data_IF_092993171228
#
_entry.id   IF_092993171228
#
_cell.length_a   1.000
_cell.length_b   1.000
_cell.length_c   1.000
_cell.angle_alpha   90.00
_cell.angle_beta   90.00
_cell.angle_gamma   90.00
#
_symmetry.space_group_name_H-M   'P 1'
#
loop_
_entity.id
_entity.type
_entity.pdbx_description
1 polymer ?
#
# COMPACT_ATOMS: atom_id res chain seq x y z
N UNK A 1 -17.54 -18.47 12.09
CA UNK A 1 -18.71 -17.89 10.67
C UNK A 1 -17.48 -18.22 9.69
N UNK A 2 -17.88 -19.19 8.77
CA UNK A 2 -16.85 -19.31 8.00
C UNK A 2 -16.40 -18.48 7.35
N UNK A 3 -15.09 -17.49 6.62
CA UNK A 3 -14.80 -16.52 5.38
C UNK A 3 -15.09 -17.56 4.12
N UNK A 4 -14.91 -16.32 3.15
CA UNK A 4 -15.52 -16.59 2.14
C UNK A 4 -14.71 -17.53 1.12
N UNK A 5 -13.02 -17.54 1.78
CA UNK A 5 -12.31 -18.46 1.78
C UNK A 5 -12.44 -20.17 2.27
N UNK A 6 -12.54 -19.99 3.30
CA UNK A 6 -13.16 -21.05 4.08
C UNK A 6 -14.18 -21.93 3.47
N UNK A 7 -15.10 -21.27 2.80
CA UNK A 7 -16.07 -21.87 2.36
C UNK A 7 -15.68 -22.14 0.60
N UNK A 8 -14.60 -21.55 -0.12
CA UNK A 8 -14.21 -22.18 -1.49
C UNK A 8 -13.14 -22.92 -1.33
N UNK A 9 -12.49 -22.77 -0.21
CA UNK A 9 -11.92 -24.51 -0.36
C UNK A 9 -12.34 -25.69 0.44
N UNK A 10 -13.63 -25.58 0.70
CA UNK A 10 -14.83 -26.55 1.12
C UNK A 10 -15.18 -26.77 -0.09
N UNK A 11 -15.59 -26.16 -0.76
CA UNK A 11 -16.25 -26.05 -2.07
C UNK A 11 -15.42 -27.08 -3.31
N UNK A 12 -13.84 -26.81 -3.10
CA UNK A 12 -12.77 -27.61 -4.33
C UNK A 12 -12.99 -28.86 -3.41
N UNK A 13 -12.88 -29.28 -1.89
CA UNK A 13 -13.23 -30.55 -1.37
C UNK A 13 -14.61 -31.39 -1.88
N UNK A 14 -15.38 -30.84 -1.81
CA UNK A 14 -16.71 -31.09 -2.11
C UNK A 14 -16.60 -31.62 -3.41
N UNK A 15 -16.48 -30.75 -4.71
CA UNK A 15 -16.35 -31.09 -5.51
C UNK A 15 -15.71 -32.24 -5.90
N UNK A 16 -14.39 -32.29 -5.15
CA UNK A 16 -13.28 -33.89 -5.50
C UNK A 16 -13.80 -34.83 -4.69
N UNK A 17 -14.89 -34.38 -3.69
CA UNK A 17 -15.83 -35.96 -3.41
C UNK A 17 -17.01 -36.25 -4.13
N UNK A 18 -17.37 -35.48 -5.43
CA UNK A 18 -18.31 -35.74 -6.65
C UNK A 18 -20.07 -35.42 -5.17
N UNK A 19 -19.51 -34.56 -4.45
CA UNK A 19 -20.89 -34.02 -4.04
C UNK A 19 -21.47 -33.05 -4.05
N UNK A 20 -20.99 -32.13 -5.28
CA UNK A 20 -21.48 -31.22 -6.59
C UNK A 20 -21.06 -31.21 -7.60
N UNK A 21 -21.65 -30.98 -8.46
CA UNK A 21 -21.13 -30.85 -9.74
C UNK A 21 -20.10 -29.65 -10.26
N UNK A 22 -19.52 -29.86 -11.60
CA UNK A 22 -18.97 -28.57 -11.53
C UNK A 22 -19.61 -27.19 -12.50
N UNK A 23 -20.70 -27.31 -12.19
CA UNK A 23 -21.40 -26.36 -12.65
C UNK A 23 -21.78 -25.87 -11.14
N UNK A 24 -22.39 -26.21 -10.25
CA UNK A 24 -22.58 -25.97 -8.90
C UNK A 24 -21.09 -25.08 -8.37
N UNK A 25 -20.15 -26.27 -8.73
CA UNK A 25 -19.14 -25.78 -8.26
C UNK A 25 -18.57 -24.19 -8.75
N UNK A 26 -18.70 -24.02 -10.25
CA UNK A 26 -18.50 -22.93 -10.53
C UNK A 26 -19.36 -21.85 -9.96
N UNK A 27 -20.92 -22.01 -10.19
CA UNK A 27 -21.75 -21.05 -9.76
C UNK A 27 -21.12 -20.36 -8.01
N UNK A 28 -21.41 -21.85 -7.35
CA UNK A 28 -20.83 -21.01 -5.68
C UNK A 28 -19.31 -20.56 -5.33
N UNK A 29 -18.30 -20.64 -6.11
CA UNK A 29 -17.39 -20.56 -6.42
C UNK A 29 -17.16 -19.13 -6.79
N UNK A 30 -17.97 -18.35 -7.72
CA UNK A 30 -17.75 -17.21 -7.79
C UNK A 30 -19.07 -16.07 -6.99
N UNK A 31 -20.03 -16.96 -6.36
CA UNK A 31 -20.93 -16.35 -5.51
C UNK A 31 -19.88 -15.84 -4.16
N UNK A 32 -19.14 -17.05 -3.56
CA UNK A 32 -18.04 -16.75 -2.46
C UNK A 32 -16.75 -16.45 -2.70
N UNK A 33 -17.27 -14.89 -4.50
CA UNK A 33 -15.60 -14.90 -4.16
C UNK A 33 -15.83 -13.07 -3.19
N UNK A 34 -14.86 -13.13 -2.48
CA UNK A 34 -14.74 -11.95 -1.88
C UNK A 34 -14.44 -10.69 -2.55
N UNK A 35 -14.50 -9.58 -2.66
CA UNK A 35 -14.47 -8.42 -3.46
C UNK A 35 -12.70 -7.70 -2.78
N UNK A 36 -12.74 -8.56 -1.49
CA UNK A 36 -11.42 -7.69 -0.67
C UNK A 36 -10.00 -8.95 -1.36
N UNK A 37 -9.47 -8.51 -1.61
CA UNK A 37 -7.98 -8.76 -1.78
C UNK A 37 -8.07 -10.02 -0.81
N UNK A 38 -8.10 -11.73 -1.41
CA UNK A 38 -7.34 -12.44 -0.78
C UNK A 38 -6.10 -12.67 -0.21
N UNK A 39 -5.32 -11.58 0.70
CA UNK A 39 -4.11 -11.17 0.79
C UNK A 39 -3.35 -12.34 1.22
N UNK A 40 -2.38 -13.46 1.36
CA UNK A 40 -1.63 -14.45 2.48
C UNK A 40 -1.39 -14.39 3.54
N UNK A 41 -2.04 -13.75 4.12
CA UNK A 41 -1.40 -12.89 5.22
C UNK A 41 -0.52 -14.30 6.76
N UNK A 42 -1.12 -15.23 5.92
CA UNK A 42 -0.74 -16.52 7.33
C UNK A 42 0.91 -16.94 6.37
N UNK A 43 1.31 -16.67 4.79
CA UNK A 43 2.40 -16.55 4.46
C UNK A 43 3.53 -15.75 5.10
N UNK A 44 3.30 -15.08 5.90
CA UNK A 44 4.26 -13.62 6.35
C UNK A 44 4.71 -14.14 7.94
N UNK A 45 5.39 -13.77 7.83
CA UNK A 45 5.86 -14.00 9.44
C UNK A 45 4.51 -13.18 10.59
N UNK A 46 4.62 -13.83 11.31
CA UNK A 46 3.40 -12.93 12.41
C UNK A 46 4.28 -11.68 13.15
N UNK A 47 3.28 -10.66 13.38
CA UNK A 47 3.91 -9.19 13.75
C UNK A 47 4.09 -10.01 15.10
N UNK A 48 5.09 -9.93 15.74
CA UNK A 48 5.83 -10.25 17.04
C UNK A 48 5.91 -8.82 17.88
N UNK A 49 4.75 -8.48 18.78
CA UNK A 49 4.88 -7.12 19.69
C UNK A 49 6.09 -7.21 21.01
N UNK A 50 5.94 -8.24 21.89
CA UNK A 50 6.95 -8.49 22.47
C UNK A 50 8.26 -8.27 22.35
N UNK A 51 9.18 -7.79 21.09
CA UNK A 51 10.11 -7.31 20.66
C UNK A 51 10.28 -5.71 20.94
N UNK A 52 8.81 -5.35 21.02
CA UNK A 52 8.88 -3.98 21.05
C UNK A 52 8.80 -3.79 22.80
N UNK A 53 9.91 -3.69 23.13
CA UNK A 53 10.06 -3.22 24.42
C UNK A 53 10.24 -1.77 24.50
N UNK A 54 8.81 -0.97 24.82
CA UNK A 54 9.23 0.93 24.87
C UNK A 54 9.54 0.83 26.33
N UNK A 55 10.90 1.11 26.67
CA UNK A 55 11.37 1.77 27.67
C UNK A 55 12.12 3.13 27.26
N UNK A 56 10.75 3.94 27.47
CA UNK A 56 10.70 5.55 27.12
C UNK A 56 12.41 6.15 27.69
N UNK A 57 13.02 6.46 27.24
CA UNK A 57 14.62 6.89 27.23
C UNK A 57 14.82 8.54 28.06
N UNK A 58 15.11 8.12 29.24
CA UNK A 58 15.82 9.39 29.79
C UNK A 58 15.34 10.25 30.53
N UNK A 59 13.91 10.65 30.42
CA UNK A 59 13.12 11.81 31.15
C UNK A 59 12.01 11.52 32.19
N UNK A 60 11.67 10.34 32.35
CA UNK A 60 10.12 10.24 33.00
C UNK A 60 10.25 8.89 33.97
N UNK A 61 11.23 7.78 33.50
CA UNK A 61 11.14 6.69 33.87
C UNK A 61 9.58 5.49 33.41
N UNK A 62 9.55 6.06 32.95
CA UNK A 62 7.69 5.47 32.14
C UNK A 62 7.60 4.27 31.36
N UNK A 63 7.59 3.20 32.03
CA UNK A 63 7.23 1.68 31.27
C UNK A 63 5.79 1.40 31.30
N UNK A 64 5.68 1.10 29.66
CA UNK A 64 4.59 0.89 29.21
C UNK A 64 4.34 -0.90 28.09
N UNK A 65 3.78 -1.31 28.84
CA UNK A 65 3.90 -2.74 27.50
C UNK A 65 3.33 -2.46 26.45
N UNK A 66 4.10 -3.18 25.37
CA UNK A 66 4.12 -2.80 24.10
C UNK A 66 2.72 -3.16 23.63
N UNK A 67 1.88 -3.97 24.13
CA UNK A 67 0.41 -3.67 23.62
C UNK A 67 0.02 -2.57 23.72
N UNK A 68 0.12 -2.40 24.83
CA UNK A 68 -0.64 -0.86 25.46
C UNK A 68 -0.12 -0.04 24.35
N UNK A 69 0.69 0.22 24.34
CA UNK A 69 1.69 1.09 23.54
C UNK A 69 1.07 0.97 22.00
N UNK A 70 0.94 -0.24 21.33
CA UNK A 70 0.55 -0.49 20.12
C UNK A 70 -0.94 -0.12 20.14
N UNK A 71 -1.73 -0.30 21.02
CA UNK A 71 -3.29 -0.04 21.26
C UNK A 71 -3.92 1.42 21.24
N UNK A 72 -2.86 2.05 22.02
CA UNK A 72 -2.78 3.59 22.41
C UNK A 72 -2.51 4.30 20.76
N UNK A 73 -1.50 3.72 20.04
CA UNK A 73 -1.28 4.39 18.92
C UNK A 73 -2.39 4.68 17.61
N UNK A 74 -2.68 2.70 17.72
CA UNK A 74 -3.89 2.46 16.86
C UNK A 74 -5.07 3.47 17.47
N UNK A 75 -5.39 3.28 18.27
CA UNK A 75 -6.42 3.78 19.01
C UNK A 75 -6.93 5.90 18.62
N UNK A 76 -5.05 6.09 18.58
CA UNK A 76 -5.05 7.60 18.42
C UNK A 76 -5.28 8.03 16.90
N UNK A 77 -4.59 6.69 15.81
CA UNK A 77 -5.21 6.89 14.01
C UNK A 77 -6.16 6.79 14.11
N UNK A 78 -6.87 5.52 14.27
CA UNK A 78 -8.19 4.76 13.69
C UNK A 78 -9.06 6.41 13.71
N UNK A 79 -9.43 7.34 14.73
CA UNK A 79 -10.35 8.34 15.35
C UNK A 79 -9.41 9.56 15.18
N UNK A 80 -10.27 10.33 14.72
CA UNK A 80 -10.08 12.01 15.74
C UNK A 80 -10.72 12.24 16.81
N UNK A 81 -9.36 12.04 17.49
CA UNK A 81 -9.60 12.12 18.82
C UNK A 81 -8.59 13.02 19.58
N UNK A 82 -8.80 13.63 20.81
CA UNK A 82 -8.25 14.27 21.63
C UNK A 82 -7.37 13.22 22.59
N UNK A 83 -5.99 14.00 23.45
CA UNK A 83 -5.41 12.79 24.37
C UNK A 83 -6.20 13.05 25.64
N UNK A 84 -7.01 13.73 25.65
CA UNK A 84 -8.44 14.06 26.66
C UNK A 84 -8.84 12.95 26.76
N UNK A 85 -9.48 12.44 25.48
CA UNK A 85 -10.70 11.38 25.03
C UNK A 85 -10.01 9.97 25.08
N UNK A 86 -8.62 9.99 25.66
CA UNK A 86 -7.85 8.86 25.73
C UNK A 86 -7.85 8.26 27.29
N UNK A 87 -7.56 9.52 27.99
CA UNK A 87 -7.18 9.64 29.36
C UNK A 87 -8.56 8.18 30.21
N UNK A 88 -9.49 8.63 30.15
CA UNK A 88 -10.57 7.25 31.05
C UNK A 88 -10.30 5.87 29.94
N UNK A 89 -9.57 5.51 28.81
CA UNK A 89 -9.45 3.84 28.63
C UNK A 89 -8.27 3.72 28.83
N UNK A 90 -7.38 4.40 28.74
CA UNK A 90 -5.55 4.62 29.39
C UNK A 90 -5.25 4.51 30.69
N UNK A 91 -6.04 5.28 31.56
CA UNK A 91 -5.73 5.71 32.87
C UNK A 91 -4.34 6.40 32.91
N UNK A 92 -4.18 6.91 32.11
CA UNK A 92 -2.67 7.78 32.30
C UNK A 92 -2.73 9.45 31.46
N UNK A 93 -2.17 10.38 32.66
CA UNK A 93 -1.97 12.17 32.13
C UNK A 93 -1.80 12.06 30.31
N UNK A 94 -2.46 12.85 30.05
CA UNK A 94 -2.42 13.57 28.64
C UNK A 94 -0.53 13.33 28.18
N UNK A 95 0.29 13.83 29.22
CA UNK A 95 1.87 13.90 28.71
C UNK A 95 2.32 12.67 28.57
N UNK A 96 1.78 11.50 28.79
CA UNK A 96 2.31 10.59 29.29
C UNK A 96 1.71 9.74 27.94
N UNK A 97 0.70 9.96 27.71
CA UNK A 97 0.06 9.20 26.21
C UNK A 97 0.35 9.98 24.93
N UNK A 98 0.48 11.34 25.35
CA UNK A 98 1.86 12.04 23.85
C UNK A 98 2.77 10.83 23.78
N UNK A 99 3.77 11.05 24.94
CA UNK A 99 5.14 10.82 24.53
C UNK A 99 5.03 9.28 24.42
N UNK A 100 4.03 8.05 24.85
CA UNK A 100 4.50 6.92 24.29
C UNK A 100 3.55 7.04 23.11
N UNK A 101 2.44 7.82 22.40
CA UNK A 101 2.46 7.93 20.68
C UNK A 101 3.43 8.37 20.10
N UNK A 102 4.31 9.35 20.25
CA UNK A 102 5.28 9.37 19.41
C UNK A 102 6.36 8.53 19.79
N UNK A 103 6.97 8.31 20.91
CA UNK A 103 8.00 6.80 20.68
C UNK A 103 7.57 5.79 20.41
N UNK A 104 6.24 5.45 20.28
CA UNK A 104 5.40 4.15 19.49
C UNK A 104 6.14 4.23 18.22
N UNK A 105 5.35 5.56 17.69
CA UNK A 105 5.47 5.89 16.18
C UNK A 105 6.99 5.52 15.67
N UNK A 106 7.63 6.46 16.71
CA UNK A 106 9.02 6.82 15.95
C UNK A 106 10.30 5.11 16.21
N UNK A 107 9.69 4.09 17.21
CA UNK A 107 10.03 3.36 17.13
C UNK A 107 9.65 1.85 15.98
N UNK A 108 8.14 1.50 15.67
CA UNK A 108 7.89 1.62 14.23
C UNK A 108 8.56 1.67 13.01
N UNK A 109 8.77 3.36 12.81
CA UNK A 109 9.41 3.68 11.79
C UNK A 109 11.08 3.21 12.12
N UNK A 110 11.73 3.14 12.91
CA UNK A 110 13.40 2.88 12.82
C UNK A 110 13.24 1.52 12.35
N UNK A 111 11.93 0.67 13.00
CA UNK A 111 12.36 -0.65 12.56
C UNK A 111 11.81 -1.38 11.27
N UNK A 112 10.81 -0.76 10.86
CA UNK A 112 10.48 -1.19 9.91
C UNK A 112 10.28 -0.18 8.27
N UNK A 113 10.61 0.79 8.49
CA UNK A 113 10.87 1.78 7.74
C UNK A 113 11.58 1.27 6.61
N UNK A 114 12.71 0.78 6.74
CA UNK A 114 13.53 -0.29 5.87
C UNK A 114 12.64 -0.99 4.60
N UNK A 115 11.61 -1.67 5.34
CA UNK A 115 10.86 -2.34 4.12
C UNK A 115 10.09 -1.62 2.85
N UNK A 116 10.18 -0.49 3.17
CA UNK A 116 9.58 0.55 2.22
C UNK A 116 10.60 0.93 1.30
N UNK A 117 11.81 1.14 1.09
CA UNK A 117 13.16 1.70 1.12
C UNK A 117 13.66 0.79 0.29
N UNK A 118 13.45 -0.51 -0.25
CA UNK A 118 14.17 -1.60 -1.07
C UNK A 118 13.17 -2.62 -1.53
N UNK A 119 13.36 -3.26 -2.37
CA UNK A 119 12.57 -4.13 -3.62
C UNK A 119 13.40 -5.46 -3.22
N UNK A 120 14.41 -5.47 -2.65
CA UNK A 120 14.83 -6.73 -2.19
C UNK A 120 14.36 -7.29 -0.86
N UNK A 121 13.29 -8.16 -0.91
CA UNK A 121 12.46 -8.37 0.14
C UNK A 121 11.86 -9.60 -0.28
N UNK A 122 12.16 -10.67 1.15
CA UNK A 122 11.17 -12.43 0.67
C UNK A 122 10.10 -11.86 -0.05
N UNK A 123 9.19 -11.42 0.19
CA UNK A 123 7.94 -11.30 -0.38
C UNK A 123 7.13 -10.93 -1.81
N UNK A 124 9.13 -9.99 -2.27
CA UNK A 124 9.25 -9.88 -3.86
C UNK A 124 10.10 -10.63 -4.36
N UNK A 125 10.06 -12.24 -4.22
CA UNK A 125 11.04 -12.83 -4.93
C UNK A 125 10.15 -12.56 -6.51
N UNK A 126 11.64 -13.20 -7.34
CA UNK A 126 11.05 -13.53 -8.88
C UNK A 126 9.42 -14.30 -9.37
N UNK A 127 10.04 -15.65 -8.21
CA UNK A 127 8.00 -16.04 -8.78
C UNK A 127 7.58 -15.65 -7.95
N UNK A 128 7.07 -14.72 -6.71
CA UNK A 128 5.84 -14.10 -6.65
C UNK A 128 5.75 -12.94 -7.41
N UNK A 129 6.71 -11.84 -7.93
CA UNK A 129 6.57 -11.45 -8.63
C UNK A 129 5.74 -11.83 -10.40
N UNK A 130 6.22 -12.69 -10.54
CA UNK A 130 5.50 -13.83 -12.09
C UNK A 130 3.85 -13.70 -11.41
N UNK A 131 3.87 -14.40 -10.09
CA UNK A 131 2.30 -14.61 -9.69
C UNK A 131 1.26 -13.31 -9.91
N UNK A 132 2.06 -12.67 -9.45
CA UNK A 132 1.67 -10.63 -9.50
C UNK A 132 1.15 -10.45 -10.41
N UNK A 133 2.12 -10.66 -11.49
CA UNK A 133 1.90 -9.98 -13.19
C UNK A 133 0.89 -10.88 -13.60
N UNK A 134 0.96 -12.27 -13.39
CA UNK A 134 -0.37 -13.00 -13.83
C UNK A 134 -1.32 -12.60 -13.31
N UNK A 135 -1.82 -12.37 -12.29
CA UNK A 135 -2.96 -11.80 -11.44
C UNK A 135 -3.79 -10.68 -12.12
N UNK A 136 -2.65 -9.61 -12.29
CA UNK A 136 -3.22 -7.93 -12.70
C UNK A 136 -3.73 -8.95 -14.31
N UNK A 137 -3.21 -9.18 -14.81
CA UNK A 137 -3.22 -9.77 -16.67
C UNK A 137 -4.14 -10.76 -16.57
N UNK A 138 -4.92 -11.60 -15.60
CA UNK A 138 -6.23 -12.34 -15.76
C UNK A 138 -7.52 -11.19 -14.89
N UNK A 139 -6.98 -10.36 -14.73
CA UNK A 139 -7.71 -9.19 -13.91
C UNK A 139 -8.34 -8.57 -15.66
N UNK A 140 -7.77 -8.96 -17.01
CA UNK A 140 -7.96 -7.98 -18.32
C UNK A 140 -6.78 -6.95 -18.49
N UNK A 141 -5.96 -6.35 -17.74
CA UNK A 141 -5.03 -5.86 -18.13
C UNK A 141 -4.45 -6.03 -19.34
N UNK A 142 -3.95 -5.26 -19.97
CA UNK A 142 -3.18 -5.79 -21.48
C UNK A 142 -1.83 -5.46 -21.38
N UNK A 143 -0.90 -5.42 -19.92
CA UNK A 143 0.41 -5.98 -19.84
C UNK A 143 0.44 -7.39 -18.91
N UNK A 144 0.86 -8.51 -18.96
CA UNK A 144 1.66 -9.98 -18.54
C UNK A 144 2.24 -9.93 -17.70
N UNK A 145 3.46 -8.66 -18.33
CA UNK A 145 4.44 -8.72 -17.60
C UNK A 145 4.65 -7.46 -16.40
N UNK A 146 3.49 -7.25 -16.25
CA UNK A 146 3.45 -5.58 -15.22
C UNK A 146 2.95 -6.29 -13.62
N UNK A 147 3.94 -6.57 -12.45
CA UNK A 147 3.78 -7.00 -11.54
C UNK A 147 3.42 -6.00 -10.18
N UNK A 148 3.49 -5.33 -10.60
CA UNK A 148 2.97 -3.45 -9.58
C UNK A 148 2.78 -2.30 -10.44
N UNK A 149 1.65 -1.24 -9.63
CA UNK A 149 1.43 0.08 -9.65
C UNK A 149 1.48 0.97 -8.90
N UNK A 150 2.24 1.85 -10.00
CA UNK A 150 2.54 3.39 -9.15
C UNK A 150 1.27 4.21 -8.65
N UNK A 151 1.58 4.51 -7.33
CA UNK A 151 1.03 5.39 -6.96
C UNK A 151 1.13 6.75 -6.67
N UNK A 152 0.71 8.13 -6.44
CA UNK A 152 1.03 9.05 -6.07
C UNK A 152 0.24 10.10 -4.46
N UNK A 153 0.44 9.53 -3.63
CA UNK A 153 -0.40 10.54 -2.51
C UNK A 153 -0.21 11.77 -2.61
N UNK A 154 -1.27 12.55 -2.42
CA UNK A 154 -1.11 14.31 -2.18
C UNK A 154 -1.63 14.94 -1.29
N UNK A 155 -0.60 15.20 0.12
CA UNK A 155 -1.73 15.56 0.83
C UNK A 155 -1.21 17.12 1.51
N UNK A 156 -1.70 17.79 1.91
CA UNK A 156 -1.99 19.09 2.29
C UNK A 156 -1.27 19.38 3.74
N UNK A 157 0.10 20.28 3.51
CA UNK A 157 0.59 20.51 4.75
C UNK A 157 0.16 21.53 5.75
N UNK A 158 0.24 21.43 6.70
CA UNK A 158 0.00 22.79 8.01
C UNK A 158 0.74 23.71 8.16
N UNK A 159 2.17 23.61 8.22
CA UNK A 159 3.20 24.58 8.20
C UNK A 159 3.98 24.77 7.06
N UNK A 160 5.07 25.16 7.17
CA UNK A 160 5.62 25.62 5.70
C UNK A 160 5.03 25.89 4.60
N UNK A 161 3.66 26.38 4.28
CA UNK A 161 2.85 26.17 3.26
C UNK A 161 3.23 27.14 2.36
N UNK A 162 3.96 28.09 2.24
CA UNK A 162 4.66 28.90 1.44
C UNK A 162 5.89 27.93 0.00
N UNK A 163 6.42 26.78 1.10
CA UNK A 163 7.77 26.01 0.43
C UNK A 163 6.64 24.92 -0.74
N UNK A 164 5.62 24.65 0.21
CA UNK A 164 4.76 23.04 -0.34
C UNK A 164 3.74 23.99 -1.33
N UNK A 165 3.81 24.82 -1.97
CA UNK A 165 2.62 25.95 -2.44
C UNK A 165 2.76 24.86 -4.33
N UNK A 166 2.15 24.41 -4.53
CA UNK A 166 2.18 23.84 -6.31
C UNK A 166 1.18 25.16 -6.99
N UNK A 167 1.81 25.88 -7.79
CA UNK A 167 1.37 26.69 -8.39
C UNK A 167 0.28 26.48 -9.95
N UNK A 168 0.84 25.05 -9.86
CA UNK A 168 0.16 24.45 -10.90
C UNK A 168 -0.95 24.48 -10.93
N UNK A 169 -1.47 23.53 -10.03
CA UNK A 169 -2.89 22.66 -9.02
C UNK A 169 -3.24 24.32 -7.78
N UNK A 170 -2.78 25.05 -7.51
CA UNK A 170 -2.98 26.09 -6.14
C UNK A 170 -3.42 25.75 -5.32
N UNK A 171 -2.89 24.80 -5.15
CA UNK A 171 -2.74 24.11 -3.66
C UNK A 171 -1.55 23.79 -2.98
N UNK A 172 -1.16 23.41 -1.71
CA UNK A 172 -0.52 23.48 -0.90
C UNK A 172 -0.09 21.51 -1.03
N UNK A 173 0.41 21.05 -1.08
CA UNK A 173 0.80 19.40 -1.32
C UNK A 173 2.55 18.96 -0.89
N UNK A 174 2.25 17.93 -0.57
CA UNK A 174 3.40 17.01 -0.25
C UNK A 174 3.13 15.81 -1.03
N UNK A 175 4.20 15.54 -1.69
CA UNK A 175 4.05 14.02 -2.37
C UNK A 175 4.86 12.84 -2.05
N UNK A 176 4.45 11.96 -1.99
CA UNK A 176 4.71 10.14 -1.66
C UNK A 176 5.02 9.74 -3.17
N UNK A 177 5.70 9.30 -3.44
CA UNK A 177 6.35 7.98 -4.65
C UNK A 177 5.50 6.99 -3.89
N UNK A 178 4.95 6.02 -4.08
CA UNK A 178 4.91 4.57 -3.41
C UNK A 178 4.56 3.16 -4.40
N UNK A 179 4.80 2.10 -4.75
CA UNK A 179 4.51 1.06 -5.04
C UNK A 179 3.61 -0.18 -4.51
N UNK A 180 2.41 -0.42 -5.40
CA UNK A 180 1.53 -1.26 -4.43
C UNK A 180 1.71 -2.68 -5.56
N UNK A 181 1.56 -3.88 -4.91
CA UNK A 181 1.89 -5.05 -4.56
C UNK A 181 0.21 -5.38 -5.19
N UNK A 182 -0.25 -6.52 -5.88
CA UNK A 182 -1.79 -7.19 -6.36
C UNK A 182 -1.85 -7.68 -5.00
N UNK A 183 -1.48 -8.30 -4.32
CA UNK A 183 -1.29 -8.34 -2.28
C UNK A 183 -1.50 -7.33 -1.33
N UNK A 184 -1.96 -5.86 -2.25
CA UNK A 184 -2.22 -4.90 -1.59
C UNK A 184 -0.94 -4.27 -0.55
N UNK A 185 0.09 -4.75 -0.74
CA UNK A 185 1.17 -4.12 0.24
C UNK A 185 1.71 -3.08 -0.55
N UNK A 186 2.10 -1.97 0.37
CA UNK A 186 2.65 -1.13 -0.27
C UNK A 186 4.16 -1.35 -0.06
N UNK A 187 4.83 -1.43 -1.14
CA UNK A 187 6.65 -2.35 -1.36
C UNK A 187 7.30 -1.28 -1.16
N UNK A 188 7.04 -0.46 -1.79
CA UNK A 188 7.77 0.73 -1.71
C UNK A 188 7.42 2.23 -1.42
N UNK A 189 7.81 3.07 -0.92
CA UNK A 189 7.33 4.46 -0.67
C UNK A 189 8.39 5.33 -0.19
N UNK A 190 8.71 6.46 -1.04
CA UNK A 190 9.42 7.34 -1.01
C UNK A 190 8.59 9.42 -0.88
N UNK A 191 9.31 9.97 0.12
CA UNK A 191 8.99 10.96 -0.19
C UNK A 191 9.45 11.04 1.75
N UNK A 192 8.74 12.26 2.56
CA UNK A 192 7.58 13.46 1.97
C UNK A 192 8.56 13.92 0.74
N UNK A 193 7.46 14.77 -0.46
CA UNK A 193 8.73 15.76 -1.40
C UNK A 193 7.87 16.76 -1.84
N UNK A 194 8.12 18.08 -1.72
CA UNK A 194 7.33 19.21 -1.97
C UNK A 194 6.54 19.25 -3.23
N UNK A 195 5.64 19.67 -3.02
CA UNK A 195 4.31 19.54 -4.15
C UNK A 195 4.94 20.52 -5.65
N UNK A 196 6.29 21.27 -5.60
CA UNK A 196 6.34 21.70 -6.87
C UNK A 196 7.23 21.10 -7.53
N UNK A 197 7.89 20.49 -6.71
CA UNK A 197 9.00 19.22 -7.86
C UNK A 197 8.49 18.45 -8.77
N UNK A 198 8.98 18.35 -9.80
CA UNK A 198 8.48 17.08 -11.00
C UNK A 198 8.38 16.39 -10.86
N UNK A 199 7.92 15.50 -11.60
CA UNK A 199 7.75 13.68 -10.97
C UNK A 199 8.52 13.69 -11.47
N UNK A 200 9.17 13.43 -12.90
CA UNK A 200 10.91 12.64 -13.16
C UNK A 200 11.80 12.74 -11.85
N UNK A 201 11.94 14.11 -11.50
CA UNK A 201 12.62 14.25 -10.56
C UNK A 201 12.50 13.65 -9.45
N UNK A 202 11.23 13.43 -8.95
CA UNK A 202 11.01 12.79 -7.45
C UNK A 202 11.78 11.12 -8.20
N UNK A 203 11.15 10.32 -8.80
CA UNK A 203 11.86 9.59 -9.44
C UNK A 203 12.93 9.07 -9.49
N UNK A 204 13.97 10.19 -10.09
CA UNK A 204 15.32 10.09 -9.95
C UNK A 204 15.65 10.10 -8.68
N UNK A 205 15.18 10.52 -7.98
CA UNK A 205 15.51 11.01 -6.32
C UNK A 205 15.01 9.34 -5.40
N UNK A 206 14.28 8.81 -5.70
CA UNK A 206 13.77 7.64 -5.16
C UNK A 206 14.64 6.47 -5.31
N UNK A 207 15.56 6.34 -6.25
CA UNK A 207 16.66 5.35 -6.62
C UNK A 207 15.72 3.68 -6.95
N UNK A 208 14.21 4.12 -7.45
CA UNK A 208 13.51 3.31 -7.94
C UNK A 208 13.68 2.31 -9.11
N UNK A 209 14.48 3.59 -10.42
CA UNK A 209 14.43 2.54 -11.94
C UNK A 209 15.81 1.84 -11.49
N UNK A 210 16.65 2.11 -10.57
CA UNK A 210 18.24 0.85 -10.58
C UNK A 210 17.43 -0.14 -9.83
N UNK A 211 17.04 -0.27 -8.81
CA UNK A 211 16.14 -0.76 -8.16
C UNK A 211 15.61 -2.33 -8.66
N UNK A 212 14.32 -1.44 -9.69
CA UNK A 212 13.67 -1.76 -10.44
C UNK A 212 14.57 -2.91 -11.70
N UNK A 213 15.37 -2.32 -12.52
CA UNK A 213 16.72 -2.89 -13.10
C UNK A 213 17.16 -4.11 -12.42
N UNK A 214 17.42 -3.98 -11.44
CA UNK A 214 17.70 -5.08 -10.47
C UNK A 214 16.80 -6.37 -10.00
N UNK A 215 15.84 -5.62 -9.41
CA UNK A 215 14.87 -7.12 -9.02
C UNK A 215 13.95 -7.19 -9.51
N UNK A 216 13.25 -6.77 -10.75
CA UNK A 216 12.46 -7.08 -11.37
C UNK A 216 12.70 -7.50 -12.87
N UNK A 217 12.68 -8.99 -12.56
CA UNK A 217 13.28 -10.11 -13.62
C UNK A 217 12.10 -10.98 -12.81
N UNK A 218 12.24 -11.59 -14.23
CA UNK A 218 11.46 -13.43 -13.92
C UNK A 218 12.74 -14.27 -13.58
N UNK A 219 12.42 -15.33 -12.98
CA UNK A 219 13.24 -16.61 -13.13
C UNK A 219 14.33 -16.81 -14.05
N UNK A 220 13.50 -16.64 -15.28
CA UNK A 220 14.50 -16.76 -16.86
C UNK A 220 15.38 -15.30 -16.73
N UNK A 221 15.13 -14.85 -16.31
CA UNK A 221 15.88 -12.94 -16.47
C UNK A 221 15.03 -12.02 -17.16
N UNK A 222 13.76 -12.35 -17.86
CA UNK A 222 12.99 -11.55 -18.44
C UNK A 222 12.52 -10.40 -17.80
N UNK A 223 12.30 -9.01 -18.17
CA UNK A 223 12.09 -8.16 -17.33
C UNK A 223 10.71 -8.02 -17.04
N UNK A 224 10.21 -8.06 -16.19
CA UNK A 224 9.35 -7.59 -15.68
C UNK A 224 9.01 -6.08 -15.44
N UNK A 225 7.83 -5.40 -15.18
CA UNK A 225 7.22 -4.16 -15.62
C UNK A 225 6.41 -3.35 -14.01
N UNK A 226 6.50 -2.36 -13.98
CA UNK A 226 6.13 -1.09 -13.11
C UNK A 226 5.08 -0.58 -13.88
N UNK A 227 3.43 -0.03 -13.61
CA UNK A 227 2.95 0.87 -14.39
C UNK A 227 2.50 2.04 -13.92
N UNK A 228 2.63 2.93 -14.54
CA UNK A 228 2.73 4.62 -13.82
C UNK A 228 2.21 5.94 -15.14
N UNK A 229 1.73 7.12 -14.63
CA UNK A 229 1.07 7.70 -14.64
C UNK A 229 1.80 8.10 -16.03
N UNK A 230 1.42 8.63 -17.28
CA UNK A 230 2.32 9.33 -18.36
C UNK A 230 3.63 10.19 -18.02
N UNK A 231 3.11 11.10 -16.82
CA UNK A 231 4.07 11.83 -16.84
C UNK A 231 5.81 11.34 -16.43
N UNK A 232 6.03 10.11 -16.64
CA UNK A 232 6.95 9.32 -16.26
C UNK A 232 7.50 8.59 -17.33
N UNK A 233 9.25 8.88 -17.56
CA UNK A 233 9.50 8.22 -18.55
C UNK A 233 9.43 6.72 -18.68
N UNK A 234 9.31 6.41 -20.07
CA UNK A 234 9.14 4.48 -20.63
C UNK A 234 10.20 4.40 -20.41
N UNK A 235 10.14 3.03 -20.01
CA UNK A 235 11.67 2.18 -19.87
C UNK A 235 10.99 0.18 -19.92
N UNK A 236 11.72 -0.06 -20.14
CA UNK A 236 11.63 -1.67 -19.80
C UNK A 236 10.79 -1.92 -18.63
N UNK A 237 11.42 -1.84 -17.12
CA UNK A 237 10.63 -1.89 -16.29
C UNK A 237 9.49 -0.71 -15.49
N UNK A 238 9.48 0.32 -16.39
CA UNK A 238 8.34 1.32 -16.28
C UNK A 238 7.74 1.70 -17.68
N UNK A 239 6.45 1.26 -17.52
CA UNK A 239 5.64 1.15 -18.75
C UNK A 239 4.34 2.38 -18.19
N UNK A 240 3.94 2.86 -19.18
CA UNK A 240 2.91 4.04 -19.27
C UNK A 240 1.74 3.98 -20.05
N UNK A 241 0.74 4.76 -20.05
CA UNK A 241 -0.08 4.76 -21.44
C UNK A 241 -0.06 5.01 -22.33
N UNK A 242 -0.30 5.06 -23.58
CA UNK A 242 0.14 5.88 -24.99
C UNK A 242 -0.89 7.30 -24.61
N UNK A 243 0.26 8.00 -25.24
CA UNK A 243 -0.12 9.71 -25.11
C UNK A 243 -0.41 10.19 -27.00
N UNK A 244 -1.14 11.68 -26.79
CA UNK A 244 -1.23 11.57 -28.00
C UNK A 244 -3.08 12.22 -28.68
N UNK A 245 -3.36 13.01 -29.02
CA UNK A 245 -4.23 13.57 -29.21
C UNK A 245 -5.49 12.48 -29.88
N UNK A 246 -5.10 12.13 -31.06
CA UNK A 246 -4.99 11.26 -31.54
C UNK A 246 -5.02 9.39 -31.38
N UNK A 247 -5.42 9.08 -30.38
CA UNK A 247 -5.26 7.55 -30.15
C UNK A 247 -6.36 6.81 -31.09
N UNK A 248 -5.59 5.75 -31.50
CA UNK A 248 -6.11 4.38 -32.43
C UNK A 248 -6.84 4.10 -31.42
N UNK A 249 -8.32 3.29 -31.94
CA UNK A 249 -9.20 2.09 -31.11
C UNK A 249 -8.25 1.16 -30.26
N UNK A 250 -6.87 0.09 -31.17
CA UNK A 250 -6.32 -0.36 -29.65
C UNK A 250 -6.05 0.15 -28.67
N UNK A 251 -5.18 1.46 -28.86
CA UNK A 251 -4.23 1.86 -27.94
C UNK A 251 -5.30 2.55 -26.69
N UNK A 252 -6.24 3.44 -27.70
CA UNK A 252 -7.14 3.35 -25.96
C UNK A 252 -7.86 2.47 -25.25
N UNK A 253 -8.03 1.15 -26.17
CA UNK A 253 -8.36 0.25 -25.37
C UNK A 253 -7.47 -0.78 -24.63
N UNK A 254 -5.95 -0.52 -24.86
CA UNK A 254 -4.93 -0.54 -23.83
C UNK A 254 -4.87 0.23 -22.39
N UNK A 255 -5.09 1.55 -22.97
CA UNK A 255 -5.49 3.05 -21.52
C UNK A 255 -6.44 2.38 -20.86
N UNK A 256 -7.60 1.99 -21.51
CA UNK A 256 -8.84 1.63 -20.59
C UNK A 256 -8.42 0.52 -19.69
N UNK A 257 -7.93 -0.59 -20.07
CA UNK A 257 -7.98 -2.07 -19.77
C UNK A 257 -6.87 -1.86 -18.66
N UNK A 258 -5.41 -0.86 -18.75
CA UNK A 258 -4.02 -0.75 -17.39
C UNK A 258 -4.75 0.41 -16.65
N UNK A 259 -5.76 1.53 -17.09
CA UNK A 259 -6.20 2.34 -15.92
C UNK A 259 -7.24 1.47 -15.43
N UNK A 260 -8.17 0.43 -15.62
CA UNK A 260 -8.69 -0.14 -14.74
C UNK A 260 -8.15 -1.14 -13.47
N UNK A 261 -7.25 -1.92 -14.06
CA UNK A 261 -5.86 -2.37 -13.42
C UNK A 261 -5.25 -1.60 -12.16
N UNK A 262 -5.34 0.03 -12.85
CA UNK A 262 -4.67 0.89 -11.68
C UNK A 262 -5.54 1.73 -10.58
N UNK A 263 -6.97 1.45 -10.89
CA UNK A 263 -8.14 1.91 -9.69
C UNK A 263 -7.78 1.01 -8.62
N UNK A 264 -7.37 -0.51 -8.66
CA UNK A 264 -7.04 -1.55 -6.93
C UNK A 264 -5.96 -0.44 -6.56
N UNK A 265 -5.13 0.38 -7.11
CA UNK A 265 -4.41 1.14 -6.08
C UNK A 265 -4.52 2.01 -5.33
N UNK A 266 -5.76 2.81 -6.34
CA UNK A 266 -6.11 4.14 -5.38
C UNK A 266 -6.92 3.43 -4.19
N UNK A 267 -7.77 2.65 -4.31
CA UNK A 267 -7.98 2.05 -3.14
C UNK A 267 -7.31 1.75 -1.94
N UNK A 268 -5.97 1.11 -2.16
CA UNK A 268 -4.73 0.84 -1.05
C UNK A 268 -4.87 2.31 -0.23
N UNK A 269 -4.87 3.04 -0.71
CA UNK A 269 -4.68 4.88 0.04
C UNK A 269 -6.17 4.98 0.83
N UNK A 270 -7.30 4.89 -0.23
CA UNK A 270 -8.60 5.34 0.53
C UNK A 270 -8.43 4.22 1.84
N UNK A 271 -8.19 2.66 1.88
CA UNK A 271 -8.33 2.18 2.94
C UNK A 271 -7.63 2.78 4.12
N UNK A 272 -6.37 3.25 3.76
CA UNK A 272 -5.35 3.61 4.75
C UNK A 272 -5.99 4.77 5.39
N UNK A 273 -6.35 5.72 4.75
CA UNK A 273 -7.68 6.83 5.10
C UNK A 273 -8.78 6.69 6.23
N UNK A 274 -9.18 5.16 5.43
CA UNK A 274 -10.38 4.78 6.47
C UNK A 274 -10.27 4.54 7.49
N UNK A 275 -9.03 3.52 7.32
CA UNK A 275 -8.52 2.64 8.92
C UNK A 275 -7.96 3.39 9.68
N UNK A 276 -6.94 4.93 9.23
CA UNK A 276 -6.25 5.71 9.79
C UNK A 276 -6.76 7.23 9.45
N UNK A 277 -8.24 7.37 10.19
CA UNK A 277 -9.01 8.81 9.79
C UNK A 277 -8.34 9.98 10.56
N UNK A 278 -7.34 10.13 11.21
CA UNK A 278 -6.68 10.96 12.27
C UNK A 278 -5.53 11.28 10.89
N UNK A 279 -5.42 10.52 9.66
CA UNK A 279 -4.65 11.36 8.69
C UNK A 279 -5.57 12.26 7.28
N UNK A 280 -6.49 11.86 7.53
CA UNK A 280 -7.05 12.57 6.83
C UNK A 280 -7.99 14.03 7.18
N UNK A 281 -7.34 15.42 7.09
CA UNK A 281 -7.95 16.45 7.66
C UNK A 281 -8.39 17.35 6.94
N UNK A 282 -9.11 16.83 5.95
CA UNK A 282 -10.00 17.23 4.87
C UNK A 282 -11.22 17.97 6.10
N UNK A 283 -11.92 19.40 6.20
CA UNK A 283 -12.71 20.36 6.70
C UNK A 283 -13.76 19.25 5.63
N UNK A 284 -14.91 18.45 5.99
CA UNK A 284 -16.15 18.56 5.43
C UNK A 284 -16.51 19.56 5.62
N UNK A 285 -16.36 20.91 4.84
CA UNK A 285 -17.21 21.94 5.02
C UNK A 285 -19.01 21.46 4.66
#
# INVERSE_FOLDING_TARGET
MATFREAREALLITNDLDLIDDEEMLLLYDLNRSKNLNIPHWKYEKFELDSLYLTTNARNRLSVYSEEALCLLLRRFAYRCRYEDLVPRFGRPVPQLSMVVSETMDLLYARFGNLFSCLNQPWLSQANLVDFSQSIYRKRAALDNCWGLTVRPVARPGEHQRVLFNGHKRVHAIKFQSVVAPNGLIVNLFGPVEGRRHDSAMLAMSGLLPMLETHSLTPTGQPLCLYDDPAYPLRVHLQGPFKGAALRAPQQLFNLSMSRARTVVEWVFCDILEYFSFLDFKKKS
#
